data_IF_868573352807
#
_entry.id   IF_868573352807
#
_cell.length_a   1.000
_cell.length_b   1.000
_cell.length_c   1.000
_cell.angle_alpha   90.00
_cell.angle_beta   90.00
_cell.angle_gamma   90.00
#
_symmetry.space_group_name_H-M   'P 1'
#
loop_
_entity.id
_entity.type
_entity.pdbx_description
1 polymer ?
#
# COMPACT_ATOMS: atom_id res chain seq x y z
N UNK A 1 5.79 -29.65 13.44
CA UNK A 1 5.02 -29.58 12.03
C UNK A 1 6.44 -28.83 10.69
N UNK A 2 7.38 -28.35 11.06
CA UNK A 2 7.99 -27.83 10.04
C UNK A 2 8.93 -28.82 10.08
N UNK A 3 9.59 -30.13 10.94
CA UNK A 3 10.19 -30.76 10.46
C UNK A 3 9.90 -32.36 9.56
N UNK A 4 8.87 -32.43 9.37
CA UNK A 4 8.06 -33.32 8.36
C UNK A 4 7.89 -32.46 7.14
N UNK A 5 7.69 -31.28 7.00
CA UNK A 5 7.94 -30.51 5.78
C UNK A 5 9.01 -30.27 4.82
N UNK A 6 10.08 -30.33 5.77
CA UNK A 6 11.41 -30.18 5.72
C UNK A 6 12.14 -31.80 5.24
N UNK A 7 11.13 -32.58 5.69
CA UNK A 7 11.84 -34.01 5.28
C UNK A 7 10.69 -34.39 3.81
N UNK A 8 10.21 -33.92 3.66
CA UNK A 8 8.91 -34.02 2.31
C UNK A 8 9.33 -33.28 1.33
N UNK A 9 9.81 -31.69 1.70
CA UNK A 9 10.87 -30.95 0.53
C UNK A 9 11.89 -31.77 0.04
N UNK A 10 12.52 -32.39 0.98
CA UNK A 10 14.29 -32.66 0.67
C UNK A 10 13.88 -34.35 0.18
N UNK A 11 12.15 -35.15 0.24
CA UNK A 11 12.16 -36.36 -0.90
C UNK A 11 11.87 -36.42 -1.68
N UNK A 12 11.03 -35.00 -2.21
CA UNK A 12 10.25 -35.06 -3.44
C UNK A 12 10.54 -33.79 -4.46
N UNK A 13 11.50 -33.64 -5.14
CA UNK A 13 11.52 -32.75 -5.73
C UNK A 13 10.43 -31.59 -6.59
N UNK A 14 9.92 -30.39 -6.06
CA UNK A 14 9.22 -29.79 -6.62
C UNK A 14 7.94 -29.54 -6.14
N UNK A 15 8.14 -30.18 -4.66
CA UNK A 15 6.92 -30.11 -3.69
C UNK A 15 6.97 -28.83 -2.72
N UNK A 16 7.75 -27.81 -3.14
CA UNK A 16 7.12 -26.17 -2.95
C UNK A 16 6.36 -25.71 -3.82
N UNK A 17 6.40 -26.02 -4.75
CA UNK A 17 5.55 -25.40 -6.20
C UNK A 17 4.00 -26.23 -5.78
N UNK A 18 3.68 -27.49 -5.33
CA UNK A 18 2.76 -28.12 -5.39
C UNK A 18 2.25 -27.66 -4.06
N UNK A 19 3.17 -27.52 -2.99
CA UNK A 19 2.19 -27.10 -2.10
C UNK A 19 1.62 -25.14 -1.94
N UNK A 20 2.30 -24.39 -2.94
CA UNK A 20 2.13 -22.89 -2.54
C UNK A 20 0.95 -22.82 -3.75
N UNK A 21 0.39 -22.98 -4.61
CA UNK A 21 -0.94 -23.54 -5.52
C UNK A 21 -1.97 -23.88 -4.66
N UNK A 22 -2.15 -25.13 -3.73
CA UNK A 22 -3.09 -25.51 -3.03
C UNK A 22 -3.12 -25.82 -1.77
N UNK A 23 -3.41 -25.20 -1.08
CA UNK A 23 -2.91 -25.53 0.57
C UNK A 23 -3.55 -27.10 0.74
N UNK A 24 -5.02 -27.04 0.27
CA UNK A 24 -5.53 -28.31 0.02
C UNK A 24 -4.76 -29.93 0.16
N UNK A 25 -4.34 -29.58 -1.03
CA UNK A 25 -3.18 -30.62 -1.53
C UNK A 25 -2.36 -30.88 -0.71
N UNK A 26 -1.32 -30.05 -0.14
CA UNK A 26 -0.25 -29.97 0.95
C UNK A 26 -0.45 -30.97 2.12
N UNK A 27 -2.18 -30.47 2.46
CA UNK A 27 -2.80 -30.87 3.85
C UNK A 27 -2.75 -32.61 3.77
N UNK A 28 -3.15 -32.80 2.80
CA UNK A 28 -3.78 -34.43 1.91
C UNK A 28 -2.48 -35.27 1.93
N UNK A 29 -1.19 -34.22 1.84
CA UNK A 29 -0.20 -34.81 0.89
C UNK A 29 0.90 -35.26 2.43
N UNK A 30 0.90 -34.46 3.03
CA UNK A 30 1.56 -34.32 4.46
C UNK A 30 0.50 -35.22 5.48
N UNK A 31 -1.07 -35.57 5.19
CA UNK A 31 -1.67 -36.71 5.99
C UNK A 31 -0.88 -37.87 5.40
N UNK A 32 -1.14 -38.19 4.39
CA UNK A 32 -0.01 -39.58 3.46
C UNK A 32 0.94 -40.01 3.97
N UNK A 33 1.82 -39.21 3.74
CA UNK A 33 3.11 -39.28 4.29
C UNK A 33 3.44 -39.77 5.99
N UNK A 34 2.29 -38.91 6.70
CA UNK A 34 2.87 -38.89 8.12
C UNK A 34 1.55 -40.46 8.40
N UNK A 35 1.25 -41.22 7.55
CA UNK A 35 0.46 -42.70 7.44
C UNK A 35 1.46 -43.60 7.12
N UNK A 36 2.11 -43.05 5.68
CA UNK A 36 3.09 -44.15 5.19
C UNK A 36 4.35 -44.16 6.12
N UNK A 37 5.05 -43.08 6.72
CA UNK A 37 5.77 -43.25 7.43
C UNK A 37 5.67 -44.20 9.05
N UNK A 38 4.45 -44.12 9.27
CA UNK A 38 3.79 -44.91 10.79
C UNK A 38 3.54 -46.13 10.09
N UNK A 39 3.44 -47.00 8.61
CA UNK A 39 3.16 -48.01 8.84
C UNK A 39 4.71 -48.77 8.71
N UNK A 40 5.65 -47.78 8.03
CA UNK A 40 7.01 -48.16 7.63
C UNK A 40 8.09 -48.64 8.89
N UNK A 41 7.30 -47.83 9.99
CA UNK A 41 8.19 -48.29 11.14
C UNK A 41 7.40 -49.57 11.42
N UNK A 42 8.21 -50.88 11.67
CA UNK A 42 7.43 -51.80 12.12
C UNK A 42 7.65 -51.57 13.68
N UNK A 43 7.36 -51.15 14.69
CA UNK A 43 7.61 -51.07 15.83
C UNK A 43 5.83 -51.32 16.03
N UNK A 44 5.47 -52.33 17.06
CA UNK A 44 3.97 -52.56 17.12
C UNK A 44 3.92 -51.26 18.17
N UNK A 45 3.17 -50.77 17.59
CA UNK A 45 2.17 -49.46 18.39
C UNK A 45 1.18 -50.31 19.16
N UNK A 46 1.32 -50.14 20.63
CA UNK A 46 0.50 -50.40 21.47
C UNK A 46 -0.77 -49.09 21.17
N UNK A 47 -1.76 -49.26 20.47
CA UNK A 47 -2.69 -48.72 20.07
C UNK A 47 -3.28 -47.45 20.86
N UNK A 48 -3.20 -46.40 21.21
CA UNK A 48 -4.20 -46.02 22.21
C UNK A 48 -5.30 -45.81 21.94
N UNK A 49 -5.27 -46.37 23.37
CA UNK A 49 -6.90 -46.71 23.52
C UNK A 49 -7.93 -45.90 22.73
N UNK A 50 -8.91 -46.71 21.81
CA UNK A 50 -10.07 -45.67 20.90
C UNK A 50 -10.44 -44.61 21.49
N UNK A 51 -10.77 -44.33 22.55
CA UNK A 51 -11.47 -43.50 23.00
C UNK A 51 -10.37 -41.88 22.67
N UNK A 52 -9.02 -41.84 22.78
CA UNK A 52 -7.92 -40.99 22.28
C UNK A 52 -7.76 -40.80 20.97
N UNK A 53 -8.05 -40.97 19.56
CA UNK A 53 -8.03 -40.87 19.09
C UNK A 53 -8.42 -39.33 18.50
N UNK A 54 -9.92 -39.10 18.87
CA UNK A 54 -10.89 -38.10 18.33
C UNK A 54 -10.23 -36.59 19.03
N UNK A 55 -10.17 -36.65 19.67
CA UNK A 55 -9.50 -34.91 20.34
C UNK A 55 -8.23 -34.44 19.33
N UNK A 56 -7.26 -35.86 18.79
CA UNK A 56 -6.24 -35.43 18.67
C UNK A 56 -6.20 -34.85 16.73
N UNK A 57 -7.41 -35.41 15.92
CA UNK A 57 -7.98 -35.21 14.59
C UNK A 57 -8.26 -33.67 14.80
N UNK A 58 -9.65 -33.65 16.03
CA UNK A 58 -10.25 -32.35 16.42
C UNK A 58 -9.28 -31.12 16.33
N UNK A 59 -7.92 -31.27 17.47
CA UNK A 59 -6.80 -30.33 17.53
C UNK A 59 -6.22 -29.83 16.22
N UNK A 60 -6.04 -30.92 15.58
CA UNK A 60 -5.23 -31.22 14.15
C UNK A 60 -6.36 -29.62 12.96
N UNK A 61 -7.29 -29.78 13.15
CA UNK A 61 -8.28 -29.13 12.57
C UNK A 61 -8.62 -27.71 12.88
N UNK A 62 -8.66 -27.45 14.33
CA UNK A 62 -8.95 -26.37 14.99
C UNK A 62 -7.35 -25.55 14.78
N UNK A 63 -6.17 -26.07 14.61
CA UNK A 63 -4.72 -25.27 13.96
C UNK A 63 -4.91 -25.13 12.83
N UNK A 64 -5.25 -26.02 11.91
CA UNK A 64 -5.56 -25.30 10.32
C UNK A 64 -6.30 -23.88 10.29
N UNK A 65 -7.17 -23.91 10.56
CA UNK A 65 -7.90 -22.86 10.81
C UNK A 65 -7.63 -21.34 10.69
N UNK A 66 -6.18 -21.21 11.44
CA UNK A 66 -6.12 -19.71 11.53
C UNK A 66 -4.96 -19.45 10.74
N UNK A 67 -4.35 -19.79 10.04
CA UNK A 67 -3.25 -19.96 8.87
C UNK A 67 -4.14 -18.40 7.91
N UNK A 68 -3.91 -17.18 8.14
CA UNK A 68 -3.86 -16.23 7.13
C UNK A 68 -3.84 -16.49 5.85
N UNK A 69 -4.47 -15.98 4.85
CA UNK A 69 -3.91 -16.09 3.35
C UNK A 69 -3.15 -14.93 3.48
N UNK A 70 -1.91 -14.92 2.36
CA UNK A 70 -0.82 -13.99 2.32
C UNK A 70 -2.04 -13.35 1.29
N UNK A 71 -1.85 -11.74 1.57
CA UNK A 71 -2.17 -10.97 0.72
C UNK A 71 -1.83 -11.10 -1.17
N UNK A 72 -2.30 -11.46 -1.87
CA UNK A 72 -1.94 -11.67 -3.53
C UNK A 72 -2.37 -10.45 -3.68
N UNK A 73 -1.57 -9.58 -4.69
CA UNK A 73 -1.50 -8.28 -5.55
C UNK A 73 -1.73 -9.13 -6.99
N UNK A 74 -2.15 -8.28 -7.46
CA UNK A 74 -2.51 -7.69 -9.51
C UNK A 74 -1.74 -7.12 -9.69
N UNK A 75 -0.41 -7.39 -10.14
CA UNK A 75 0.68 -6.38 -10.33
C UNK A 75 0.25 -5.59 -12.02
N UNK A 76 -1.03 -6.11 -12.17
CA UNK A 76 -1.09 -4.91 -13.44
C UNK A 76 -3.15 -3.94 -13.08
N UNK A 77 -2.57 -3.60 -11.53
CA UNK A 77 -3.57 -3.63 -11.33
C UNK A 77 -3.60 -2.24 -10.56
N UNK A 78 -3.74 -1.03 -10.25
CA UNK A 78 -3.62 0.30 -9.30
C UNK A 78 -3.99 0.28 -8.45
N UNK A 79 -3.95 -0.20 -7.04
CA UNK A 79 -4.18 -0.16 -6.10
C UNK A 79 -4.14 1.79 -5.32
N UNK A 80 -5.51 2.07 -4.64
CA UNK A 80 -5.72 2.79 -3.94
C UNK A 80 -4.53 3.04 -3.31
N UNK A 81 -3.77 4.30 -2.70
CA UNK A 81 -2.94 4.25 -2.33
C UNK A 81 -3.83 4.47 -0.37
N UNK A 82 -3.25 4.49 0.53
CA UNK A 82 -3.73 4.52 1.42
C UNK A 82 -3.14 4.35 3.02
N UNK A 83 -1.81 4.06 3.00
CA UNK A 83 -0.88 4.45 4.29
C UNK A 83 -1.56 5.82 5.35
N UNK A 84 -1.73 5.61 6.24
CA UNK A 84 -1.80 6.46 7.32
C UNK A 84 -0.24 6.90 7.46
N UNK A 85 -0.38 8.69 7.58
CA UNK A 85 0.76 9.42 8.04
C UNK A 85 0.12 10.35 8.80
N UNK A 86 0.76 10.36 10.03
CA UNK A 86 0.98 12.19 10.80
C UNK A 86 2.19 13.22 10.17
N UNK A 87 2.20 14.49 9.99
CA UNK A 87 3.29 15.42 10.08
C UNK A 87 2.93 16.23 10.97
N UNK A 88 3.82 16.45 11.89
CA UNK A 88 3.85 17.20 13.16
C UNK A 88 3.69 18.47 12.67
N UNK A 89 3.01 19.24 13.70
CA UNK A 89 2.43 20.52 13.06
C UNK A 89 1.28 20.88 11.43
N UNK A 90 0.71 19.86 11.26
CA UNK A 90 -0.05 19.86 9.67
C UNK A 90 -1.40 19.30 9.96
N UNK A 91 -0.99 17.67 10.62
CA UNK A 91 -2.13 16.81 10.31
C UNK A 91 -1.85 15.40 10.34
N UNK A 92 -3.24 14.71 10.24
CA UNK A 92 -3.31 13.08 9.93
C UNK A 92 -3.90 13.21 8.51
N UNK A 93 -3.23 12.07 7.59
CA UNK A 93 -3.85 11.81 6.07
C UNK A 93 -3.61 10.35 5.73
N UNK A 94 -4.64 9.86 5.32
CA UNK A 94 -4.70 8.56 4.46
C UNK A 94 -4.48 8.97 2.92
N UNK A 95 -3.53 7.95 3.06
CA UNK A 95 -2.68 7.65 1.16
C UNK A 95 -2.14 9.20 0.37
N UNK A 96 -3.14 10.17 0.34
CA UNK A 96 -2.38 10.86 -0.42
C UNK A 96 -3.04 12.60 -0.10
N UNK A 97 -1.72 13.43 0.39
CA UNK A 97 -1.92 14.97 0.53
C UNK A 97 -0.90 15.63 -0.17
N UNK A 98 -1.54 17.06 0.11
CA UNK A 98 -0.58 17.95 -0.09
C UNK A 98 -0.03 18.65 0.90
N UNK A 99 0.77 18.94 1.47
CA UNK A 99 1.71 19.52 2.58
C UNK A 99 2.31 20.92 2.65
N UNK A 100 1.98 21.73 3.18
CA UNK A 100 2.71 23.57 2.91
C UNK A 100 4.04 23.21 3.11
N UNK A 101 4.82 24.36 2.37
CA UNK A 101 6.08 24.37 2.03
C UNK A 101 6.91 24.36 3.65
N UNK A 102 7.70 24.01 3.92
CA UNK A 102 8.50 23.79 4.89
C UNK A 102 9.89 22.91 4.72
N UNK A 103 11.24 24.02 5.37
CA UNK A 103 12.32 23.10 5.22
C UNK A 103 12.32 22.26 5.82
N UNK A 104 11.61 21.46 6.56
CA UNK A 104 11.99 19.98 6.89
C UNK A 104 10.64 19.57 7.62
N UNK A 105 10.05 18.14 7.52
CA UNK A 105 9.06 17.72 8.20
C UNK A 105 9.32 16.54 8.82
N UNK A 106 8.86 16.22 10.19
CA UNK A 106 8.78 15.36 10.64
C UNK A 106 7.21 14.44 10.98
N UNK A 107 7.92 13.08 9.86
CA UNK A 107 6.44 12.21 9.28
C UNK A 107 6.67 11.30 10.24
N UNK A 108 5.29 10.64 10.63
CA UNK A 108 5.28 9.89 11.56
C UNK A 108 4.67 8.55 10.79
N UNK A 109 4.86 7.43 10.65
CA UNK A 109 4.23 6.17 9.61
C UNK A 109 3.79 5.62 10.17
N UNK A 110 2.45 4.97 10.72
CA UNK A 110 1.95 4.02 10.83
C UNK A 110 1.20 2.95 9.63
N UNK A 111 1.71 1.41 10.26
CA UNK A 111 0.96 0.59 9.70
C UNK A 111 -0.64 0.64 9.53
N UNK A 112 -1.50 0.01 8.39
CA UNK A 112 -2.79 0.27 8.00
C UNK A 112 -3.18 -0.83 8.95
N UNK A 113 -4.23 -0.83 9.87
CA UNK A 113 -4.44 -2.47 10.47
C UNK A 113 -3.88 -2.52 11.47
N UNK A 114 -3.96 -4.10 11.83
CA UNK A 114 -2.68 -5.28 12.19
C UNK A 114 -1.57 -5.41 11.59
N UNK A 115 -1.31 -4.64 10.85
CA UNK A 115 0.13 -4.55 9.46
C UNK A 115 1.41 -4.89 10.66
N UNK A 116 2.57 -5.22 10.71
CA UNK A 116 3.30 -4.60 11.28
C UNK A 116 4.62 -4.39 9.66
N UNK A 117 5.34 -3.27 9.74
CA UNK A 117 6.24 -2.65 8.69
C UNK A 117 7.34 -3.65 8.84
N UNK A 118 7.52 -3.90 7.77
CA UNK A 118 9.13 -5.20 7.84
C UNK A 118 10.01 -4.48 7.44
N UNK A 119 9.36 -3.62 5.91
CA UNK A 119 10.24 -2.52 4.85
C UNK A 119 9.44 -1.70 4.86
N UNK A 120 10.31 -0.33 4.88
CA UNK A 120 9.83 0.91 4.69
C UNK A 120 10.72 1.35 3.41
N UNK A 121 10.15 2.06 2.12
CA UNK A 121 10.77 2.54 1.16
C UNK A 121 10.15 4.07 0.93
N UNK A 122 11.01 5.10 1.28
CA UNK A 122 10.90 6.21 1.16
C UNK A 122 11.89 6.93 -0.48
N UNK A 123 10.89 7.32 -1.36
CA UNK A 123 11.20 7.95 -2.40
C UNK A 123 11.25 9.14 -2.73
N UNK A 124 12.14 10.30 -3.18
CA UNK A 124 11.39 11.15 -3.62
C UNK A 124 11.84 11.29 -5.41
N UNK A 125 12.10 12.35 -6.35
CA UNK A 125 12.51 12.35 -7.41
C UNK A 125 14.01 12.24 -7.39
N UNK A 126 14.74 12.54 -6.28
CA UNK A 126 16.50 12.63 -6.60
C UNK A 126 17.16 11.26 -5.95
N UNK A 127 16.47 10.58 -4.73
CA UNK A 127 16.47 9.53 -3.45
C UNK A 127 15.44 8.50 -3.53
N UNK A 128 16.24 7.56 -3.04
CA UNK A 128 15.61 6.07 -2.20
C UNK A 128 16.11 5.91 -0.93
N UNK A 129 15.48 5.64 -0.23
CA UNK A 129 16.01 5.89 0.94
C UNK A 129 15.21 4.15 1.83
N UNK A 130 16.05 2.72 2.14
CA UNK A 130 15.21 2.26 2.56
C UNK A 130 15.48 1.79 3.56
N UNK A 131 14.86 1.20 4.53
CA UNK A 131 14.76 1.04 5.79
C UNK A 131 14.10 -0.43 6.40
N UNK A 132 14.74 -1.25 6.81
CA UNK A 132 14.23 -2.68 7.13
C UNK A 132 14.37 -2.69 8.59
N UNK A 133 13.34 -3.51 9.39
CA UNK A 133 13.65 -3.52 10.56
C UNK A 133 14.32 -4.98 10.68
N UNK A 134 15.27 -5.30 11.44
CA UNK A 134 16.73 -5.67 12.02
C UNK A 134 15.67 -6.47 12.91
N UNK A 135 15.45 -8.50 12.81
CA UNK A 135 15.08 -8.99 13.69
C UNK A 135 15.57 -9.23 14.97
N UNK A 136 15.22 -8.38 15.73
CA UNK A 136 16.22 -8.19 17.33
C UNK A 136 15.41 -9.36 18.06
N UNK A 137 15.27 -10.70 17.94
CA UNK A 137 14.97 -11.35 19.09
C UNK A 137 13.74 -12.52 19.02
N UNK A 138 13.83 -13.43 19.94
CA UNK A 138 12.94 -14.70 19.09
C UNK A 138 11.66 -14.65 19.90
N UNK A 139 11.65 -13.58 20.62
CA UNK A 139 10.35 -13.28 21.96
C UNK A 139 9.08 -12.77 20.68
N UNK A 140 7.98 -13.41 20.37
CA UNK A 140 7.00 -13.07 19.20
C UNK A 140 5.53 -11.93 19.92
N UNK A 141 6.15 -11.16 20.72
CA UNK A 141 5.36 -10.02 20.72
C UNK A 141 5.73 -8.63 21.08
N UNK A 142 6.26 -8.16 19.72
CA UNK A 142 6.37 -7.10 19.03
C UNK A 142 5.50 -6.11 18.39
N UNK A 143 5.23 -5.00 19.16
CA UNK A 143 4.07 -4.04 18.72
C UNK A 143 4.38 -3.26 17.32
N UNK A 144 3.34 -3.01 17.19
CA UNK A 144 2.86 -2.20 15.89
C UNK A 144 3.94 -1.06 16.12
N UNK A 145 4.99 -1.02 15.04
CA UNK A 145 6.09 0.14 14.75
C UNK A 145 5.43 1.00 13.76
N UNK A 146 5.70 2.04 14.42
CA UNK A 146 5.56 3.05 14.13
C UNK A 146 6.71 4.00 13.73
N UNK A 147 7.08 4.83 12.25
CA UNK A 147 8.13 4.71 12.16
C UNK A 147 8.17 6.38 11.98
N UNK A 148 9.16 7.32 12.51
CA UNK A 148 9.70 8.87 12.68
C UNK A 148 10.50 8.84 11.51
N UNK A 149 10.00 9.21 10.33
CA UNK A 149 11.32 10.34 9.35
C UNK A 149 11.19 11.78 9.41
N UNK A 150 12.63 11.79 9.26
CA UNK A 150 12.94 13.54 8.99
C UNK A 150 13.21 13.75 7.72
N UNK A 151 12.41 14.56 7.10
CA UNK A 151 12.63 15.03 5.61
C UNK A 151 13.24 15.94 5.27
N UNK A 152 13.77 16.65 4.75
CA UNK A 152 14.62 17.49 4.49
C UNK A 152 14.82 17.71 2.90
N UNK A 153 13.67 18.83 2.17
CA UNK A 153 14.01 18.72 0.57
C UNK A 153 15.97 19.36 0.38
N UNK A 154 16.35 18.67 -0.48
CA UNK A 154 17.59 18.70 -1.55
C UNK A 154 17.01 20.07 -2.39
N UNK A 155 17.86 21.77 -1.63
CA UNK A 155 17.90 22.60 -2.23
C UNK A 155 17.76 22.89 -3.89
N UNK A 156 17.20 23.07 -4.78
CA UNK A 156 17.49 23.05 -6.12
C UNK A 156 16.83 22.16 -6.94
N UNK A 157 16.29 20.74 -6.37
CA UNK A 157 16.06 19.66 -7.02
C UNK A 157 14.87 19.02 -6.48
N UNK A 158 14.82 19.04 -5.38
CA UNK A 158 13.54 18.59 -4.30
C UNK A 158 12.23 19.56 -4.07
N UNK A 159 13.05 21.05 -3.66
CA UNK A 159 12.20 22.01 -3.60
C UNK A 159 11.90 22.95 -4.54
N UNK A 160 11.59 22.24 -5.91
CA UNK A 160 11.73 22.77 -7.40
C UNK A 160 10.44 23.16 -7.45
N UNK A 161 9.32 22.37 -6.67
CA UNK A 161 7.73 22.47 -6.85
C UNK A 161 7.73 21.29 -7.33
N UNK A 162 8.10 20.56 -8.43
CA UNK A 162 7.53 19.53 -9.32
C UNK A 162 7.76 18.07 -8.72
N UNK A 163 8.68 17.96 -7.40
CA UNK A 163 9.26 16.85 -7.08
C UNK A 163 7.83 15.93 -5.71
N UNK A 164 7.70 14.99 -5.39
CA UNK A 164 6.75 14.42 -4.91
C UNK A 164 7.48 13.33 -3.62
N UNK A 165 7.28 13.03 -2.77
CA UNK A 165 7.35 12.25 -1.44
C UNK A 165 6.91 11.05 -1.90
N UNK A 166 6.97 9.58 -2.55
CA UNK A 166 6.50 8.30 -2.12
C UNK A 166 7.00 7.72 -0.89
N UNK A 167 5.72 7.37 -0.18
CA UNK A 167 6.07 6.30 0.80
C UNK A 167 5.48 4.97 0.61
N UNK A 168 6.42 3.56 0.93
CA UNK A 168 5.74 2.52 0.59
C UNK A 168 6.07 1.97 2.02
N UNK A 169 5.16 0.86 2.42
CA UNK A 169 4.97 0.12 3.28
C UNK A 169 5.06 -1.65 3.32
N UNK A 170 5.85 -2.28 3.29
CA UNK A 170 5.61 -3.71 3.10
C UNK A 170 6.21 -4.95 4.03
N UNK A 171 5.22 -5.80 4.26
CA UNK A 171 4.93 -6.80 5.44
C UNK A 171 5.25 -8.13 4.65
N UNK A 172 6.48 -8.95 5.17
CA UNK A 172 7.29 -9.83 4.19
C UNK A 172 6.29 -10.99 5.13
N UNK A 173 5.05 -11.29 6.25
CA UNK A 173 4.70 -12.53 6.66
C UNK A 173 3.35 -12.33 5.99
N UNK A 174 2.53 -11.56 5.53
CA UNK A 174 1.08 -11.31 5.29
C UNK A 174 1.06 -10.77 3.89
N UNK A 175 2.26 -10.38 3.19
CA UNK A 175 2.20 -9.80 1.83
C UNK A 175 1.33 -8.18 1.96
N UNK A 176 1.03 -7.45 3.61
CA UNK A 176 0.46 -6.54 3.22
C UNK A 176 0.98 -5.52 3.22
N UNK A 177 0.85 -4.36 2.22
CA UNK A 177 1.23 -3.37 1.20
C UNK A 177 0.14 -2.36 1.49
N UNK A 178 1.12 -1.06 1.90
CA UNK A 178 0.39 0.58 2.25
C UNK A 178 1.29 1.53 1.42
N UNK A 179 0.67 2.29 1.11
CA UNK A 179 1.45 3.70 0.13
C UNK A 179 0.56 4.98 0.57
N UNK A 180 1.68 5.86 0.18
CA UNK A 180 1.44 7.45 0.23
C UNK A 180 1.95 8.17 -0.68
N UNK A 181 1.83 9.29 -1.07
CA UNK A 181 2.03 10.66 -1.95
C UNK A 181 1.90 11.90 -1.25
N UNK A 182 3.27 12.12 -0.95
CA UNK A 182 2.96 14.08 -0.38
C UNK A 182 3.49 14.49 -1.53
N UNK A 183 2.50 15.86 -1.99
CA UNK A 183 3.01 16.80 -2.97
C UNK A 183 3.14 18.03 -1.73
N UNK A 184 3.97 18.97 -2.00
CA UNK A 184 4.36 19.94 -1.21
C UNK A 184 3.73 21.06 -2.01
N UNK A 185 3.23 22.16 -1.57
CA UNK A 185 3.06 23.72 -1.85
C UNK A 185 4.39 24.69 -2.19
N UNK A 186 4.31 25.21 -3.15
CA UNK A 186 6.12 25.71 -3.88
C UNK A 186 5.50 27.21 -4.00
N UNK A 187 6.36 28.19 -4.01
CA UNK A 187 6.00 29.88 -4.13
C UNK A 187 6.01 29.59 -5.58
N UNK A 188 6.26 29.19 -6.64
CA UNK A 188 5.78 28.96 -8.07
C UNK A 188 4.72 28.80 -8.50
N UNK A 189 3.65 28.00 -7.69
CA UNK A 189 2.62 27.68 -8.17
C UNK A 189 1.49 28.70 -6.31
N UNK A 190 1.05 29.84 -7.78
CA UNK A 190 -0.23 30.96 -7.01
C UNK A 190 -1.42 30.99 -7.08
N UNK A 191 -2.14 30.06 -8.01
CA UNK A 191 -3.09 30.10 -8.66
C UNK A 191 -3.78 29.25 -7.74
N UNK A 192 -4.37 29.83 -6.77
CA UNK A 192 -5.66 28.81 -6.13
C UNK A 192 -6.80 28.45 -6.69
N UNK A 193 -7.27 27.12 -6.04
CA UNK A 193 -8.86 26.41 -6.96
C UNK A 193 -9.22 25.62 -6.42
N UNK A 194 -10.30 25.43 -6.15
CA UNK A 194 -11.66 25.00 -5.48
C UNK A 194 -11.38 23.39 -6.01
N UNK A 195 -11.12 22.11 -5.50
CA UNK A 195 -11.22 21.44 -6.27
C UNK A 195 -12.04 20.16 -4.79
N UNK A 196 -13.01 20.08 -6.34
CA UNK A 196 -14.44 18.36 -5.67
C UNK A 196 -13.86 17.36 -6.03
N UNK A 197 -13.07 16.53 -5.29
CA UNK A 197 -12.04 14.80 -5.10
C UNK A 197 -13.08 14.21 -4.50
N UNK A 198 -13.78 13.13 -4.93
CA UNK A 198 -14.77 12.03 -4.64
C UNK A 198 -15.68 12.91 -3.51
N UNK A 199 -16.45 13.90 -4.16
CA UNK A 199 -17.59 14.56 -3.35
C UNK A 199 -16.90 15.37 -2.13
N UNK A 200 -15.76 15.18 -2.06
CA UNK A 200 -15.32 16.31 -0.83
C UNK A 200 -14.81 17.55 -1.82
N UNK A 201 -14.89 18.70 -1.14
CA UNK A 201 -14.85 20.22 -1.85
C UNK A 201 -13.34 20.24 -0.48
N UNK A 202 -12.35 20.47 -1.27
CA UNK A 202 -11.04 20.73 -0.54
C UNK A 202 -10.61 22.52 -1.44
N UNK A 203 -10.21 23.21 -0.85
CA UNK A 203 -9.42 24.53 -1.27
C UNK A 203 -8.00 24.46 -1.40
N UNK A 204 -7.49 24.68 -2.47
CA UNK A 204 -6.15 24.23 -3.19
C UNK A 204 -5.18 25.26 -3.25
N UNK A 205 -3.90 25.31 -2.83
CA UNK A 205 -3.49 26.79 -2.81
C UNK A 205 -1.96 26.31 -3.78
N UNK A 206 -2.29 27.20 -5.16
CA UNK A 206 -1.42 26.53 -5.96
C UNK A 206 -0.65 24.85 -6.80
N UNK A 207 -1.20 23.83 -5.52
CA UNK A 207 -1.06 23.02 -5.50
C UNK A 207 -2.01 22.07 -4.86
N UNK A 208 -2.86 21.15 -5.94
CA UNK A 208 -3.81 19.97 -5.47
C UNK A 208 -3.70 18.33 -5.77
N UNK A 209 -4.13 17.28 -5.09
CA UNK A 209 -3.72 15.88 -5.01
C UNK A 209 -4.87 15.88 -5.31
N UNK A 210 -5.70 15.06 -6.57
CA UNK A 210 -7.26 14.26 -6.09
C UNK A 210 -6.44 12.28 -6.18
N UNK A 211 -6.94 11.78 -5.27
CA UNK A 211 -7.04 10.03 -5.49
C UNK A 211 -8.49 10.07 -5.65
N UNK A 212 -8.75 9.35 -6.91
CA UNK A 212 -10.20 8.79 -7.34
C UNK A 212 -10.23 7.09 -7.33
N UNK A 213 -11.34 6.43 -8.06
CA UNK A 213 -11.83 5.36 -8.82
C UNK A 213 -11.54 5.69 -10.02
N UNK A 214 -10.70 5.26 -10.66
CA UNK A 214 -10.61 5.26 -12.40
C UNK A 214 -11.87 5.53 -13.10
N UNK A 215 -12.10 6.15 -13.85
CA UNK A 215 -13.15 6.63 -14.88
C UNK A 215 -14.40 7.73 -14.06
N UNK A 216 -13.95 8.01 -12.67
CA UNK A 216 -15.06 8.73 -12.16
C UNK A 216 -14.48 10.46 -12.61
N UNK A 217 -15.30 11.24 -12.92
CA UNK A 217 -14.99 12.70 -13.44
C UNK A 217 -14.74 13.68 -11.71
N UNK A 218 -13.91 14.24 -11.86
CA UNK A 218 -13.49 15.18 -10.57
C UNK A 218 -13.57 16.70 -11.32
N UNK A 219 -14.04 17.41 -10.02
CA UNK A 219 -14.23 18.98 -10.64
C UNK A 219 -13.10 19.86 -10.05
N UNK A 220 -12.43 20.71 -10.83
CA UNK A 220 -12.09 21.63 -10.38
C UNK A 220 -12.31 23.07 -10.81
N UNK A 221 -12.08 24.37 -9.95
CA UNK A 221 -13.09 25.57 -10.20
C UNK A 221 -11.82 26.31 -9.78
N UNK A 222 -11.58 27.60 -11.20
CA UNK A 222 -10.58 28.82 -10.58
C UNK A 222 -11.45 30.13 -10.63
N UNK A 223 -11.39 30.82 -10.17
CA UNK A 223 -11.64 32.25 -10.09
C UNK A 223 -11.55 33.17 -11.23
N UNK A 224 -10.16 33.20 -12.16
CA UNK A 224 -10.01 33.26 -13.17
C UNK A 224 -9.87 32.30 -14.70
N UNK A 225 -9.98 32.67 -15.69
CA UNK A 225 -10.07 31.77 -16.63
C UNK A 225 -8.41 31.67 -17.12
N UNK A 226 -8.32 30.25 -17.55
CA UNK A 226 -6.88 29.53 -17.12
C UNK A 226 -7.41 28.38 -18.76
N UNK A 227 -5.85 27.99 -18.40
CA UNK A 227 -5.57 27.02 -20.13
C UNK A 227 -4.78 25.59 -18.97
N UNK A 228 -5.28 24.81 -19.37
CA UNK A 228 -4.26 23.41 -18.80
C UNK A 228 -3.19 22.95 -19.83
N UNK A 229 -2.42 22.37 -19.21
CA UNK A 229 -1.06 21.91 -20.23
C UNK A 229 -0.91 19.90 -19.33
N UNK A 230 -1.15 19.42 -19.40
CA UNK A 230 -1.47 17.87 -19.11
C UNK A 230 -0.42 16.67 -20.39
N UNK A 231 -0.15 15.61 -19.67
CA UNK A 231 0.65 14.57 -20.26
C UNK A 231 -0.41 13.69 -21.14
N UNK A 232 0.19 13.41 -22.84
CA UNK A 232 -0.50 12.94 -23.68
C UNK A 232 -1.66 11.62 -23.41
N UNK A 233 -0.95 10.97 -22.22
CA UNK A 233 -1.99 9.86 -21.45
C UNK A 233 -3.04 10.03 -20.86
N UNK A 234 -3.29 11.55 -19.95
CA UNK A 234 -3.83 12.11 -19.36
C UNK A 234 -5.52 12.55 -20.23
N UNK A 235 -6.69 12.20 -19.54
CA UNK A 235 -7.74 13.08 -19.79
C UNK A 235 -7.98 14.15 -19.86
N UNK A 236 -8.47 14.86 -21.09
CA UNK A 236 -8.77 16.17 -21.63
C UNK A 236 -9.77 16.84 -20.48
N UNK A 237 -9.33 17.92 -19.74
CA UNK A 237 -10.18 18.46 -19.00
C UNK A 237 -11.19 19.06 -20.15
N UNK A 238 -12.92 19.20 -19.45
CA UNK A 238 -13.92 19.48 -20.32
C UNK A 238 -14.14 20.79 -19.40
N UNK A 239 -14.54 21.65 -20.29
CA UNK A 239 -15.19 23.04 -19.45
C UNK A 239 -16.63 22.84 -18.89
N UNK A 240 -17.13 22.69 -17.76
CA UNK A 240 -18.91 22.57 -17.39
C UNK A 240 -19.27 23.53 -17.34
N UNK A 241 -20.73 23.90 -17.54
CA UNK A 241 -21.37 25.03 -18.14
C UNK A 241 -21.68 25.54 -16.53
N UNK A 242 -20.78 25.84 -15.66
CA UNK A 242 -21.08 26.25 -14.11
C UNK A 242 -19.92 27.04 -14.25
N UNK A 243 -18.81 26.70 -15.27
CA UNK A 243 -17.23 27.27 -15.07
C UNK A 243 -16.59 26.45 -14.54
N UNK A 244 -16.93 25.51 -13.83
CA UNK A 244 -15.38 24.39 -13.21
C UNK A 244 -15.44 23.27 -14.29
N UNK A 245 -14.39 22.86 -14.33
CA UNK A 245 -13.67 22.00 -15.17
C UNK A 245 -13.89 20.55 -14.74
N UNK A 246 -14.04 20.02 -15.78
CA UNK A 246 -14.32 17.62 -15.34
C UNK A 246 -13.73 17.29 -15.63
N UNK A 247 -12.73 16.67 -14.36
CA UNK A 247 -11.19 16.36 -15.30
C UNK A 247 -11.61 14.50 -14.91
N UNK A 248 -11.66 13.80 -15.99
CA UNK A 248 -12.13 12.47 -16.00
C UNK A 248 -10.82 11.93 -15.37
N UNK A 249 -10.55 10.71 -13.93
CA UNK A 249 -9.26 10.51 -13.70
C UNK A 249 -9.02 9.39 -14.17
N UNK A 250 -8.38 9.20 -15.35
CA UNK A 250 -7.11 8.51 -15.96
C UNK A 250 -6.53 6.83 -14.73
N UNK A 251 -6.53 5.77 -15.22
CA UNK A 251 -5.89 5.23 -14.24
C UNK A 251 -4.33 5.34 -14.26
N UNK A 252 -4.10 5.19 -13.23
CA UNK A 252 -2.32 6.04 -12.54
C UNK A 252 -2.45 7.12 -12.38
N UNK A 253 -1.30 7.52 -12.82
CA UNK A 253 -1.03 9.17 -12.79
C UNK A 253 -1.10 10.07 -13.46
N UNK A 254 -1.94 11.51 -13.13
CA UNK A 254 -1.63 12.33 -14.10
C UNK A 254 -1.28 13.72 -13.92
N UNK A 255 -0.22 14.50 -14.31
CA UNK A 255 -0.25 15.77 -13.70
C UNK A 255 -0.58 16.87 -14.77
N UNK A 256 -1.17 17.93 -14.23
CA UNK A 256 -1.59 19.03 -15.23
C UNK A 256 -1.26 20.23 -14.49
N UNK A 257 -0.19 20.72 -15.34
CA UNK A 257 0.09 22.22 -15.09
C UNK A 257 -1.42 23.11 -15.81
N UNK A 258 -1.61 24.19 -14.92
CA UNK A 258 -2.75 25.36 -15.31
C UNK A 258 -2.24 26.65 -15.08
N UNK A 259 -2.15 27.28 -15.83
CA UNK A 259 -1.69 28.51 -16.30
C UNK A 259 -2.86 29.50 -16.47
N UNK A 260 -3.00 30.48 -15.39
CA UNK A 260 -4.16 31.81 -15.45
C UNK A 260 -3.61 32.94 -16.69
N UNK A 261 -4.84 33.38 -17.27
CA UNK A 261 -4.54 34.71 -17.93
C UNK A 261 -3.25 35.72 -17.05
N UNK A 262 -3.49 35.98 -15.85
CA UNK A 262 -2.24 36.51 -14.82
C UNK A 262 -0.94 36.36 -15.14
N UNK A 263 -0.64 35.05 -15.47
CA UNK A 263 0.56 33.98 -15.53
C UNK A 263 1.06 33.08 -14.28
N UNK A 264 -0.20 32.94 -13.48
CA UNK A 264 -0.62 32.11 -12.26
C UNK A 264 -0.64 30.91 -12.20
N UNK A 265 0.49 29.93 -11.82
CA UNK A 265 0.63 28.42 -11.88
C UNK A 265 -0.53 27.91 -11.03
N UNK A 266 -0.98 26.69 -10.89
CA UNK A 266 -1.30 25.88 -10.51
C UNK A 266 -0.75 23.86 -11.18
N UNK A 267 -0.39 23.36 -9.98
CA UNK A 267 -0.17 21.95 -10.31
C UNK A 267 -1.09 21.19 -9.89
N UNK A 268 -1.57 20.47 -10.54
CA UNK A 268 -2.38 19.53 -10.10
C UNK A 268 -2.24 17.90 -10.78
N UNK A 269 -2.22 17.02 -9.76
CA UNK A 269 -1.84 15.59 -9.73
C UNK A 269 -3.42 14.63 -9.57
N UNK A 270 -3.41 13.92 -10.58
CA UNK A 270 -4.49 12.83 -10.43
C UNK A 270 -4.22 11.37 -10.24
N UNK A 271 -4.53 10.74 -9.13
CA UNK A 271 -4.35 9.48 -9.34
C UNK A 271 -5.35 8.63 -9.24
N UNK A 272 -5.55 8.08 -10.08
CA UNK A 272 -6.64 6.85 -10.13
C UNK A 272 -6.36 5.32 -9.96
N UNK A 273 -7.05 4.88 -9.26
CA UNK A 273 -7.25 3.69 -9.10
C UNK A 273 -8.38 2.25 -9.17
N UNK A 274 -7.93 1.35 -9.72
CA UNK A 274 -8.74 0.09 -10.00
C UNK A 274 -8.98 -0.96 -8.87
N UNK A 275 -8.50 -1.35 -8.09
CA UNK A 275 -8.43 -2.19 -6.93
C UNK A 275 -8.54 -1.20 -5.53
N UNK A 276 -8.66 -1.95 -4.47
CA UNK A 276 -8.36 -1.46 -2.90
C UNK A 276 -7.86 -2.43 -2.14
N UNK A 277 -7.00 -2.55 -1.31
CA UNK A 277 -6.40 -3.52 -0.62
C UNK A 277 -7.25 -3.63 0.59
N UNK A 278 -8.48 -4.68 0.90
CA UNK A 278 -9.08 -5.20 1.74
C UNK A 278 -7.83 -6.20 2.58
N UNK A 279 -7.49 -5.81 3.86
CA UNK A 279 -6.95 -6.40 4.49
C UNK A 279 -7.60 -6.75 5.79
N UNK A 280 -7.67 -7.91 5.84
CA UNK A 280 -8.39 -8.86 6.67
C UNK A 280 -7.89 -8.58 8.80
N UNK A 281 -8.21 -7.85 9.28
CA UNK A 281 -8.35 -8.04 11.09
C UNK A 281 -8.66 -9.09 11.46
N UNK A 282 -7.51 -9.22 12.32
CA UNK A 282 -7.29 -10.68 13.25
C UNK A 282 -7.64 -10.23 14.34
#
# INVERSE_FOLDING_TARGET
MNFLIALAALAIPGFHEIAGDNPLTAIILTTVINVLLRLWTKEPVQMPDKKNIIPLFFLSLLISACAGVPQRLDPNLFYKRDLPLCVTGVGCYEGTTVLPAQTTYEIEIAPKGDANIDLLLVTSCHREESFEKTASGWFIFQKKTKFKYFYTPAVGIEDDGDCSLMVNTYEKLLGRHSWARLRFEHPKYQLDARLSCNGEFKQAHGVSVCQSKAGLAQRIRFDEPVMFEWDEKCAIPKKAQDGSYEIPVSVGECGYTVRSQSGKLHDLLTIGYEGVLVREIK
#
